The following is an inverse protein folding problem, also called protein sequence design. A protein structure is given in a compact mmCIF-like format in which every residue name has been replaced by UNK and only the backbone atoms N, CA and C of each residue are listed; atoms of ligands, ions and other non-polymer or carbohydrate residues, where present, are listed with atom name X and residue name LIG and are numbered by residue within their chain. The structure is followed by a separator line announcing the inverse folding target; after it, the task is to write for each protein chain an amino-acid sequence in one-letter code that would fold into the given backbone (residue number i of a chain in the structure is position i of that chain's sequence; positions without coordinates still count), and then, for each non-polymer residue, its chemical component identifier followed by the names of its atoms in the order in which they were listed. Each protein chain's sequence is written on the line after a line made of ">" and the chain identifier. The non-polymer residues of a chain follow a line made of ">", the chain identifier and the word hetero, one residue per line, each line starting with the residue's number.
data_IF_564269649068
#
_entry.id   IF_564269649068
#
_cell.length_a   1.000
_cell.length_b   1.000
_cell.length_c   1.000
_cell.angle_alpha   90.00
_cell.angle_beta   90.00
_cell.angle_gamma   90.00
#
_symmetry.space_group_name_H-M   'P 1'
#
loop_
_entity.id
_entity.type
_entity.pdbx_description
1 polymer ?
#
# COMPACT_ATOMS: atom_id res chain seq x y z
N UNK A 1 -12.48 -25.25 -24.91
CA UNK A 1 -11.19 -26.07 -23.89
C UNK A 1 -11.40 -25.46 -22.42
N UNK A 2 -12.20 -26.42 -21.32
CA UNK A 2 -12.13 -25.81 -20.18
C UNK A 2 -10.64 -25.13 -19.52
N UNK A 3 -11.07 -23.93 -18.81
CA UNK A 3 -9.56 -23.29 -18.47
C UNK A 3 -8.98 -23.93 -17.87
N UNK A 4 -7.35 -24.43 -17.76
CA UNK A 4 -6.71 -25.28 -17.33
C UNK A 4 -7.07 -24.83 -15.54
N UNK A 5 -7.44 -25.28 -14.40
CA UNK A 5 -7.42 -24.78 -13.56
C UNK A 5 -5.99 -23.95 -12.45
N UNK A 6 -5.85 -22.61 -12.91
CA UNK A 6 -4.42 -22.19 -12.03
C UNK A 6 -4.16 -23.12 -11.35
N UNK A 7 -2.61 -23.28 -11.91
CA UNK A 7 -1.95 -24.23 -10.47
C UNK A 7 -2.01 -23.49 -9.34
N UNK A 8 -2.78 -23.78 -8.10
CA UNK A 8 -3.07 -22.80 -7.31
C UNK A 8 -1.54 -22.90 -5.94
N UNK A 9 -1.14 -21.91 -5.78
CA UNK A 9 0.25 -21.35 -4.68
C UNK A 9 -0.37 -22.49 -3.65
N UNK A 10 -0.16 -23.64 -3.40
CA UNK A 10 -0.27 -24.36 -1.93
C UNK A 10 1.24 -24.32 -1.35
N UNK A 11 1.74 -23.67 -0.20
CA UNK A 11 2.77 -24.15 0.43
C UNK A 11 2.86 -25.93 0.96
N UNK A 12 3.75 -26.10 1.55
CA UNK A 12 4.44 -27.66 2.23
C UNK A 12 3.58 -28.15 3.35
N UNK A 13 2.72 -27.05 3.58
CA UNK A 13 1.74 -26.97 5.15
C UNK A 13 0.20 -26.98 4.15
N UNK A 14 0.09 -26.89 3.49
CA UNK A 14 -0.92 -26.82 2.69
C UNK A 14 -2.30 -25.77 2.70
N UNK A 15 -1.38 -24.44 2.99
CA UNK A 15 -2.03 -23.08 3.05
C UNK A 15 -1.72 -22.40 1.71
N UNK A 16 -3.50 -21.98 0.91
CA UNK A 16 -3.46 -21.20 0.06
C UNK A 16 -2.69 -19.91 -0.08
N UNK A 17 -1.57 -19.60 -0.81
CA UNK A 17 -1.03 -17.96 -1.03
C UNK A 17 -2.12 -17.38 -1.44
N UNK A 18 -3.15 -16.59 -0.97
CA UNK A 18 -4.51 -15.72 -1.59
C UNK A 18 -3.70 -14.48 -1.46
N UNK A 19 -2.93 -13.97 -1.11
CA UNK A 19 -2.82 -12.63 -0.35
C UNK A 19 -1.31 -12.51 -0.04
N UNK A 20 -1.16 -10.98 -1.41
CA UNK A 20 0.44 -10.84 -1.62
C UNK A 20 0.95 -9.68 -1.23
N UNK A 21 1.82 -9.08 -0.39
CA UNK A 21 2.15 -7.86 0.55
C UNK A 21 2.92 -7.02 -0.46
N UNK A 22 2.96 -6.12 -1.23
CA UNK A 22 3.98 -5.60 -2.28
C UNK A 22 4.62 -4.41 -1.25
N UNK A 23 6.04 -4.22 -1.21
CA UNK A 23 6.86 -3.26 -0.88
C UNK A 23 7.16 -2.51 -2.06
N UNK A 24 6.81 -1.29 -1.94
CA UNK A 24 7.27 0.30 -3.36
C UNK A 24 8.66 0.41 -3.03
N UNK A 25 8.49 0.79 -2.06
CA UNK A 25 9.34 2.00 -1.82
C UNK A 25 9.98 1.53 -0.03
N UNK A 26 11.50 1.36 -0.28
CA UNK A 26 12.20 1.74 1.23
C UNK A 26 12.04 3.17 1.41
N UNK A 27 11.95 4.45 0.74
CA UNK A 27 11.32 5.39 1.68
C UNK A 27 10.09 6.15 2.18
N UNK A 28 10.44 6.56 3.17
CA UNK A 28 9.28 6.95 4.22
C UNK A 28 9.36 8.92 4.62
N UNK A 29 8.68 9.45 4.69
CA UNK A 29 8.58 10.64 4.81
C UNK A 29 8.20 11.37 6.31
N UNK A 30 8.24 9.81 7.41
CA UNK A 30 8.36 9.78 8.34
C UNK A 30 9.37 8.87 9.06
N UNK A 31 9.78 9.19 10.46
CA UNK A 31 11.19 8.82 10.85
C UNK A 31 10.88 7.90 12.21
N UNK A 32 9.68 6.81 12.32
CA UNK A 32 9.26 6.65 13.62
C UNK A 32 10.53 5.89 13.84
N UNK A 33 10.61 6.19 15.29
CA UNK A 33 11.48 5.88 16.39
C UNK A 33 11.41 3.55 16.59
N UNK A 34 10.42 3.48 16.35
CA UNK A 34 10.70 1.90 16.31
C UNK A 34 10.88 1.05 14.82
N UNK A 35 10.66 1.90 13.62
CA UNK A 35 10.57 1.50 12.32
C UNK A 35 11.73 1.60 11.61
N UNK A 36 12.01 3.00 11.66
CA UNK A 36 13.35 3.60 10.76
C UNK A 36 14.34 4.42 12.03
N UNK A 37 15.53 4.20 11.42
CA UNK A 37 16.67 5.15 12.03
C UNK A 37 16.27 6.55 12.02
N UNK A 38 16.61 7.60 12.34
CA UNK A 38 16.44 8.67 11.83
C UNK A 38 17.61 8.81 10.70
N UNK A 39 18.72 8.76 10.93
CA UNK A 39 19.71 8.56 9.65
C UNK A 39 20.04 7.20 8.49
N UNK A 40 19.18 6.99 7.93
CA UNK A 40 18.91 5.76 7.03
C UNK A 40 19.57 6.34 5.61
N UNK A 41 20.73 4.77 5.57
CA UNK A 41 21.00 5.12 4.06
C UNK A 41 19.99 4.19 3.53
N UNK A 42 18.97 4.88 1.97
CA UNK A 42 18.60 4.39 1.22
C UNK A 42 19.32 3.53 0.17
N UNK A 43 18.39 2.39 -0.30
CA UNK A 43 18.59 1.77 -1.26
C UNK A 43 19.37 2.31 -2.77
N UNK A 44 20.07 2.27 -3.23
CA UNK A 44 20.17 2.88 -4.95
C UNK A 44 19.10 2.90 -5.70
N UNK A 45 18.72 3.63 -6.40
CA UNK A 45 17.49 3.35 -7.50
C UNK A 45 16.96 2.02 -8.19
N UNK A 46 18.24 1.74 -8.51
CA UNK A 46 18.40 0.63 -9.37
C UNK A 46 18.12 -1.05 -8.57
N UNK A 47 18.45 -1.14 -7.02
CA UNK A 47 18.25 -2.17 -6.51
C UNK A 47 16.65 -1.69 -6.38
N UNK A 48 15.47 -1.07 -6.48
CA UNK A 48 14.76 -1.01 -6.22
C UNK A 48 13.59 -1.37 -7.40
N UNK A 49 12.90 -2.23 -7.40
CA UNK A 49 11.85 -2.79 -8.66
C UNK A 49 11.16 -1.74 -9.24
N UNK A 50 11.11 -2.01 -10.27
CA UNK A 50 10.45 -0.55 -11.31
C UNK A 50 8.83 -0.90 -11.19
N UNK A 51 8.05 0.48 -11.50
CA UNK A 51 6.94 0.44 -11.52
C UNK A 51 6.49 -0.88 -12.21
N UNK A 52 6.84 -1.32 -13.21
CA UNK A 52 6.54 -1.53 -14.65
C UNK A 52 6.76 -3.21 -14.42
N UNK A 53 7.89 -3.45 -13.61
CA UNK A 53 8.65 -5.06 -13.14
C UNK A 53 7.42 -5.35 -11.69
N UNK A 54 7.20 -4.20 -10.64
CA UNK A 54 5.98 -4.63 -10.09
C UNK A 54 4.33 -4.85 -10.37
N UNK A 55 4.44 -4.19 -11.55
CA UNK A 55 3.20 -4.92 -12.68
C UNK A 55 2.98 -6.36 -12.54
N UNK A 56 3.99 -5.96 -13.39
CA UNK A 56 4.55 -7.75 -14.20
C UNK A 56 4.67 -8.86 -12.88
N UNK A 57 4.82 -8.34 -11.60
CA UNK A 57 4.98 -9.66 -11.16
C UNK A 57 3.92 -9.48 -9.87
N UNK A 58 3.04 -8.86 -9.81
CA UNK A 58 1.66 -8.50 -9.43
C UNK A 58 0.55 -9.57 -9.99
N UNK A 59 0.45 -9.08 -11.23
CA UNK A 59 0.23 -9.70 -12.60
C UNK A 59 0.24 -11.75 -12.56
N UNK A 60 1.64 -11.67 -12.83
CA UNK A 60 2.09 -13.22 -12.48
C UNK A 60 1.02 -14.08 -11.01
N UNK A 61 1.37 -13.52 -9.70
CA UNK A 61 1.01 -14.04 -8.72
C UNK A 61 -0.84 -14.10 -9.06
N UNK A 62 -1.40 -13.22 -9.13
CA UNK A 62 -2.54 -13.11 -9.25
C UNK A 62 -3.44 -14.21 -10.44
N UNK A 63 -2.37 -14.16 -11.45
CA UNK A 63 -2.74 -15.45 -12.68
C UNK A 63 -2.48 -17.12 -11.79
N UNK A 64 -1.61 -16.79 -10.94
CA UNK A 64 -1.84 -17.98 -9.44
C UNK A 64 -2.58 -17.83 -8.66
N UNK A 65 -3.76 -17.42 -8.47
CA UNK A 65 -4.64 -17.62 -7.98
C UNK A 65 -4.32 -16.45 -6.25
N UNK A 66 -3.30 -15.63 -5.89
CA UNK A 66 -3.48 -14.15 -5.80
C UNK A 66 -5.08 -13.57 -6.01
N UNK A 67 -5.95 -13.08 -4.95
CA UNK A 67 -7.04 -12.35 -4.71
C UNK A 67 -6.46 -11.19 -4.55
N UNK A 68 -5.63 -10.98 -3.51
CA UNK A 68 -5.87 -9.98 -2.74
C UNK A 68 -4.42 -9.29 -3.04
N UNK A 69 -4.21 -7.58 -3.03
CA UNK A 69 -3.09 -7.41 -3.01
C UNK A 69 -3.01 -6.03 -1.65
N UNK A 70 -1.69 -5.87 -1.42
CA UNK A 70 -1.39 -5.25 -0.37
C UNK A 70 -0.06 -4.17 -0.70
N UNK A 71 -0.32 -2.97 -1.22
CA UNK A 71 0.68 -2.03 -1.23
C UNK A 71 1.17 -1.64 0.05
N UNK A 72 2.52 -1.31 0.43
CA UNK A 72 3.42 -1.52 1.44
C UNK A 72 4.63 -0.80 1.17
N UNK A 73 5.71 -0.36 2.25
CA UNK A 73 6.92 -0.28 1.72
C UNK A 73 7.35 0.36 3.26
N UNK A 74 8.29 1.83 2.96
CA UNK A 74 8.10 2.90 3.68
C UNK A 74 6.79 3.42 3.70
N UNK A 75 7.22 4.49 3.08
CA UNK A 75 5.50 5.61 2.78
C UNK A 75 5.41 5.31 1.04
N UNK A 76 4.38 4.41 0.69
CA UNK A 76 4.32 4.20 -0.68
C UNK A 76 3.82 5.40 -1.56
N UNK A 77 3.13 6.21 -1.17
CA UNK A 77 2.41 7.41 -1.44
C UNK A 77 3.72 8.98 -1.78
N UNK A 78 4.76 8.34 -1.16
CA UNK A 78 5.96 9.38 -1.51
C UNK A 78 6.74 7.94 -2.54
N UNK A 79 6.05 7.72 -3.34
CA UNK A 79 7.18 6.79 -4.70
C UNK A 79 6.75 7.38 -5.69
N UNK A 80 7.54 8.54 -6.22
CA UNK A 80 6.93 9.12 -7.57
C UNK A 80 6.65 8.15 -8.65
N UNK A 81 5.55 8.76 -9.23
CA UNK A 81 4.18 8.13 -10.27
C UNK A 81 3.29 6.60 -9.52
N UNK A 82 3.38 6.65 -8.19
CA UNK A 82 2.87 5.48 -7.71
C UNK A 82 1.54 5.32 -8.34
N UNK A 83 1.13 6.18 -8.76
CA UNK A 83 -0.71 6.12 -9.31
C UNK A 83 -0.80 5.36 -10.70
N UNK A 84 0.18 5.12 -11.21
CA UNK A 84 0.48 4.49 -12.77
C UNK A 84 0.40 2.98 -12.11
N UNK A 85 0.76 2.72 -10.74
CA UNK A 85 0.42 1.41 -10.60
C UNK A 85 -0.83 0.94 -10.18
N UNK A 86 -1.28 1.80 -9.27
CA UNK A 86 -2.20 1.65 -8.99
C UNK A 86 -3.78 1.55 -10.45
N UNK A 87 -3.55 2.41 -11.16
CA UNK A 87 -4.07 2.61 -12.71
C UNK A 87 -4.00 1.42 -13.43
N UNK A 88 -2.32 0.36 -13.44
CA UNK A 88 -2.26 -0.59 -14.46
C UNK A 88 -3.03 -2.22 -13.12
N UNK A 89 -2.96 -1.98 -12.19
CA UNK A 89 -3.08 -3.17 -11.27
C UNK A 89 -5.25 -2.79 -11.09
N UNK A 90 -5.42 -2.16 -11.11
CA UNK A 90 -7.01 -1.87 -11.20
C UNK A 90 -7.76 -2.91 -12.40
N UNK A 91 -6.62 -3.45 -13.38
CA UNK A 91 -7.46 -4.12 -14.82
C UNK A 91 -7.85 -5.43 -13.93
N UNK A 92 -7.03 -5.89 -12.82
CA UNK A 92 -7.22 -7.11 -12.64
C UNK A 92 -8.73 -7.09 -11.58
N UNK A 93 -8.79 -5.73 -10.37
CA UNK A 93 -10.15 -5.48 -10.37
C UNK A 93 -11.48 -5.33 -10.96
N UNK A 94 -11.34 -4.87 -12.28
CA UNK A 94 -12.28 -4.82 -13.38
C UNK A 94 -12.89 -6.14 -14.07
N UNK A 95 -11.82 -7.45 -14.16
CA UNK A 95 -11.71 -8.54 -14.78
C UNK A 95 -12.13 -9.53 -13.80
N UNK A 96 -12.19 -9.08 -12.38
CA UNK A 96 -12.37 -10.22 -11.07
C UNK A 96 -11.47 -10.76 -10.43
N UNK A 97 -10.42 -10.98 -11.32
CA UNK A 97 -9.05 -11.58 -11.20
C UNK A 97 -8.73 -11.31 -9.23
N UNK A 98 -8.75 -9.69 -9.69
CA UNK A 98 -8.10 -9.61 -7.79
C UNK A 98 -9.69 -8.61 -7.53
N UNK A 99 -10.01 -9.22 -6.02
CA UNK A 99 -10.76 -9.09 -5.31
C UNK A 99 -10.61 -7.56 -4.41
N UNK A 100 -9.34 -7.65 -4.40
CA UNK A 100 -9.00 -6.18 -3.62
C UNK A 100 -7.61 -5.97 -4.07
N UNK A 101 -7.73 -4.58 -4.48
CA UNK A 101 -6.49 -3.66 -3.82
C UNK A 101 -6.18 -3.16 -2.63
N UNK A 102 -5.55 -3.16 -1.44
CA UNK A 102 -5.61 -2.21 -0.58
C UNK A 102 -4.43 -1.49 -0.65
N UNK A 103 -3.91 -0.29 0.28
CA UNK A 103 -2.97 0.46 0.40
C UNK A 103 -2.61 0.51 2.57
N UNK A 104 -1.14 0.47 2.55
CA UNK A 104 -0.65 0.37 4.09
C UNK A 104 -0.16 2.06 3.55
N UNK A 105 -0.52 2.76 4.61
CA UNK A 105 0.23 4.43 4.43
C UNK A 105 0.05 4.93 6.08
N UNK A 106 1.30 5.95 6.24
CA UNK A 106 1.39 6.74 7.55
C UNK A 106 -0.36 7.90 7.44
N UNK A 107 -0.68 8.25 6.19
CA UNK A 107 -1.72 9.13 5.73
C UNK A 107 -1.37 10.72 5.34
N UNK A 108 -0.24 10.93 5.38
CA UNK A 108 0.28 12.35 5.08
C UNK A 108 0.31 12.49 3.72
N UNK A 109 0.00 11.35 2.71
CA UNK A 109 -0.30 12.18 1.30
C UNK A 109 -1.37 12.07 0.93
N UNK A 110 -2.34 11.43 1.67
CA UNK A 110 -3.73 10.97 1.21
C UNK A 110 -4.42 12.07 1.02
N UNK A 111 -4.53 13.04 1.24
CA UNK A 111 -5.23 14.47 0.89
C UNK A 111 -5.11 14.82 -1.08
N UNK A 112 -3.95 14.42 -1.22
CA UNK A 112 -3.81 14.77 -2.72
C UNK A 112 -4.16 13.26 -3.45
N UNK A 113 -3.95 11.91 -2.84
CA UNK A 113 -4.24 10.51 -3.78
C UNK A 113 -5.44 10.05 -3.34
N UNK A 114 -6.41 10.40 -2.39
CA UNK A 114 -7.36 9.59 -1.92
C UNK A 114 -8.43 9.43 -3.35
N UNK A 115 -8.87 10.62 -4.03
CA UNK A 115 -9.59 10.46 -5.15
C UNK A 115 -9.45 9.50 -6.06
N UNK A 116 -8.01 9.92 -6.78
CA UNK A 116 -7.43 8.87 -7.62
C UNK A 116 -7.53 7.49 -7.41
N UNK A 117 -6.66 6.87 -6.19
CA UNK A 117 -7.52 5.58 -5.56
C UNK A 117 -8.90 4.82 -5.71
N UNK A 118 -9.69 5.54 -5.36
CA UNK A 118 -10.91 5.49 -5.49
C UNK A 118 -11.49 5.49 -6.97
N UNK A 119 -10.94 6.26 -7.62
CA UNK A 119 -10.74 6.44 -9.31
C UNK A 119 -10.34 5.00 -9.96
N UNK A 120 -8.98 4.59 -8.98
CA UNK A 120 -9.06 3.32 -9.53
C UNK A 120 -9.35 1.99 -9.14
N UNK A 121 -10.47 1.87 -8.19
CA UNK A 121 -10.55 0.71 -7.69
C UNK A 121 -10.87 0.58 -6.59
N UNK A 122 -9.42 1.30 -5.52
CA UNK A 122 -9.50 1.06 -4.13
C UNK A 122 -10.82 1.52 -3.41
N UNK A 123 -11.05 0.84 -2.18
CA UNK A 123 -12.21 1.07 -1.34
C UNK A 123 -11.64 0.45 -0.14
N UNK A 124 -10.90 -0.07 0.20
CA UNK A 124 -10.27 0.59 1.69
C UNK A 124 -9.02 0.87 1.72
N UNK A 125 -8.41 1.50 3.16
CA UNK A 125 -7.13 1.57 3.46
C UNK A 125 -6.75 1.39 4.54
N UNK A 126 -5.78 1.47 4.68
CA UNK A 126 -5.19 1.23 6.21
C UNK A 126 -4.11 1.92 6.61
N UNK A 127 -4.22 2.78 7.32
CA UNK A 127 -3.84 4.58 7.91
C UNK A 127 -2.80 4.06 9.61
N UNK A 128 -1.84 3.65 9.59
CA UNK A 128 -1.03 3.85 10.69
C UNK A 128 -0.57 5.06 11.77
N UNK A 129 -1.96 5.01 12.69
CA UNK A 129 -1.67 6.53 13.60
C UNK A 129 -1.42 5.84 15.13
N UNK A 130 -0.11 6.05 15.35
CA UNK A 130 -0.03 5.07 16.87
C UNK A 130 -0.67 6.28 18.19
N UNK A 131 -0.93 7.47 17.47
CA UNK A 131 -1.22 8.45 18.64
C UNK A 131 -2.27 9.68 18.08
N UNK A 132 -3.26 9.69 19.37
CA UNK A 132 -4.08 11.66 18.44
C UNK A 132 -3.35 12.42 19.62
N UNK A 133 -2.45 12.16 20.09
CA UNK A 133 -1.76 13.56 21.17
C UNK A 133 -0.65 13.92 20.15
N UNK A 134 -0.51 15.22 19.70
CA UNK A 134 0.53 16.01 18.73
C UNK A 134 1.60 15.95 19.51
N UNK A 135 1.81 16.05 20.76
CA UNK A 135 3.56 16.25 21.48
C UNK A 135 3.78 14.74 20.89
N UNK A 136 3.19 13.86 21.66
CA UNK A 136 3.67 12.07 21.62
C UNK A 136 3.80 11.70 19.76
N UNK A 137 2.94 12.02 19.14
CA UNK A 137 3.02 11.69 17.46
C UNK A 137 4.35 12.42 17.53
N UNK A 138 4.66 13.36 17.12
CA UNK A 138 5.76 14.06 16.86
C UNK A 138 7.13 13.12 17.27
N UNK A 139 6.65 13.40 18.66
CA UNK A 139 8.05 12.41 19.87
C UNK A 139 8.01 10.89 18.92
N UNK A 140 6.94 9.97 18.67
CA UNK A 140 6.82 8.82 17.90
C UNK A 140 7.74 8.76 16.38
N UNK A 141 6.69 9.85 15.95
CA UNK A 141 7.27 9.74 13.89
C UNK A 141 8.55 10.66 13.71
N UNK A 142 9.04 11.77 14.77
CA UNK A 142 9.78 12.37 14.45
C UNK A 142 9.34 13.67 13.30
N UNK A 143 9.28 13.37 12.14
CA UNK A 143 9.02 14.02 11.15
C UNK A 143 7.58 14.61 10.82
N UNK A 144 7.24 13.23 11.36
CA UNK A 144 5.54 13.45 11.23
C UNK A 144 4.85 14.93 11.96
N UNK A 145 3.37 15.12 10.91
CA UNK A 145 2.50 15.99 11.46
C UNK A 145 1.31 15.35 11.04
N UNK A 146 0.73 15.59 12.78
CA UNK A 146 -0.57 14.84 12.93
C UNK A 146 -1.58 15.45 11.77
N UNK A 147 -1.72 16.69 12.08
CA UNK A 147 -2.70 17.70 11.23
C UNK A 147 -2.65 17.40 10.10
N UNK A 148 -1.88 17.25 9.15
CA UNK A 148 -1.72 16.40 7.58
C UNK A 148 -2.07 15.32 7.71
N UNK A 149 -2.04 14.54 8.66
CA UNK A 149 -2.48 13.06 8.89
C UNK A 149 -4.00 12.95 9.24
N UNK A 150 -4.07 13.62 10.07
CA UNK A 150 -6.00 13.71 10.24
C UNK A 150 -6.55 14.86 8.68
N UNK A 151 -5.92 15.69 8.30
CA UNK A 151 -6.85 16.08 6.81
C UNK A 151 -6.86 15.13 5.61
N UNK A 152 -5.48 13.88 5.31
CA UNK A 152 -5.23 13.16 4.71
C UNK A 152 -6.71 12.16 5.18
N UNK A 153 -6.80 11.90 6.12
CA UNK A 153 -7.58 10.66 7.13
C UNK A 153 -9.16 11.34 6.55
N UNK A 154 -9.52 12.71 6.43
CA UNK A 154 -10.64 13.16 6.23
C UNK A 154 -10.90 13.07 4.79
N UNK A 155 -9.88 13.68 3.79
CA UNK A 155 -10.03 13.40 2.63
C UNK A 155 -10.24 11.81 1.82
N UNK A 156 -10.12 10.98 2.58
CA UNK A 156 -10.33 10.07 2.22
C UNK A 156 -11.43 9.60 2.65
N UNK A 157 -12.21 9.73 3.78
CA UNK A 157 -13.54 9.53 4.06
C UNK A 157 -14.53 9.98 3.05
N UNK A 158 -14.29 11.28 2.82
CA UNK A 158 -14.72 12.42 1.72
C UNK A 158 -14.95 11.69 0.38
N UNK A 159 -13.75 11.09 -0.03
CA UNK A 159 -13.89 10.18 -1.22
C UNK A 159 -14.06 8.73 -1.40
N UNK A 160 -14.51 8.32 -0.32
CA UNK A 160 -15.45 7.13 0.32
C UNK A 160 -15.39 6.09 0.74
N UNK A 161 -13.60 6.31 0.74
CA UNK A 161 -12.51 5.05 1.29
C UNK A 161 -12.92 4.90 2.65
N UNK A 162 -13.32 3.12 2.92
CA UNK A 162 -13.49 2.52 3.92
C UNK A 162 -12.19 2.55 4.73
N UNK A 163 -11.72 3.26 5.98
CA UNK A 163 -10.91 3.78 6.94
C UNK A 163 -10.03 2.49 7.84
N UNK A 164 -9.24 1.70 7.60
CA UNK A 164 -9.11 1.23 9.26
C UNK A 164 -8.02 1.77 9.73
N UNK A 165 -7.93 1.97 11.09
CA UNK A 165 -6.37 2.34 11.71
C UNK A 165 -5.97 1.19 12.50
N UNK A 166 -4.42 1.73 12.09
CA UNK A 166 -3.93 0.64 13.24
C UNK A 166 -2.77 1.45 13.92
N UNK A 167 -2.83 0.89 15.23
CA UNK A 167 -1.99 2.22 16.21
C UNK A 167 -1.16 0.36 16.75
N UNK A 168 0.31 0.62 17.28
CA UNK A 168 1.06 -0.17 17.89
C UNK A 168 1.19 -0.01 19.06
#
# INVERSE_FOLDING_TARGET
>A
MPAEAASEMIDPFGRHVSYLRVSVTDRCDFRCVYCMSENMTFLPKKDILTLEELDRLCTVFVEKGVRKLRLTGGEPLVRRNIMSLFENLSRHLKTGALEELTLTTNGSQLEKYASQMVDHGVRRINVSLDTIDTKKFKDITRWGDLEKVMGGIRAAQAAGLAIKINMV
#
